data_IF_691666403356
#
_entry.id   IF_691666403356
#
_cell.length_a   1.000
_cell.length_b   1.000
_cell.length_c   1.000
_cell.angle_alpha   90.00
_cell.angle_beta   90.00
_cell.angle_gamma   90.00
#
_symmetry.space_group_name_H-M   'P 1'
#
loop_
_entity.id
_entity.type
_entity.pdbx_description
1 polymer ?
#
# COMPACT_ATOMS: atom_id res chain seq x y z
N UNK A 1 9.52 -38.77 28.61
CA UNK A 1 10.18 -36.95 27.74
C UNK A 1 9.96 -37.09 26.14
N UNK A 2 10.25 -38.10 25.35
CA UNK A 2 10.32 -37.34 23.70
C UNK A 2 8.30 -37.30 23.10
N UNK A 3 7.66 -38.08 24.63
CA UNK A 3 6.24 -37.84 23.80
C UNK A 3 5.75 -36.52 24.36
N UNK A 4 6.75 -35.94 25.42
CA UNK A 4 5.78 -34.88 26.00
C UNK A 4 6.37 -33.73 25.04
N UNK A 5 6.99 -33.38 24.90
CA UNK A 5 7.80 -32.54 23.91
C UNK A 5 7.11 -32.72 22.53
N UNK A 6 6.51 -33.87 21.76
CA UNK A 6 5.62 -34.28 20.94
C UNK A 6 4.30 -33.58 21.20
N UNK A 7 3.46 -33.94 21.99
CA UNK A 7 2.41 -33.21 23.03
C UNK A 7 2.31 -32.01 23.24
N UNK A 8 2.95 -30.76 23.37
CA UNK A 8 3.16 -29.97 24.00
C UNK A 8 3.17 -28.96 22.41
N UNK A 9 4.07 -29.72 21.47
CA UNK A 9 4.10 -29.13 20.38
C UNK A 9 3.07 -28.69 19.18
N UNK A 10 2.17 -30.32 19.69
CA UNK A 10 1.08 -30.50 18.53
C UNK A 10 -0.47 -29.14 19.36
N UNK A 11 0.07 -28.64 20.63
CA UNK A 11 -1.00 -27.43 20.67
C UNK A 11 -0.56 -26.24 20.23
N UNK A 12 0.61 -26.00 19.83
CA UNK A 12 0.90 -24.68 19.01
C UNK A 12 0.59 -24.17 17.75
N UNK A 13 0.23 -23.49 17.77
CA UNK A 13 -0.20 -22.57 16.10
C UNK A 13 1.15 -22.57 15.08
N UNK A 14 2.66 -23.03 15.53
CA UNK A 14 3.07 -22.81 14.53
C UNK A 14 3.38 -24.02 13.64
N UNK A 15 3.41 -24.25 12.33
CA UNK A 15 4.00 -25.20 11.92
C UNK A 15 5.19 -26.17 12.25
N UNK A 16 5.60 -27.51 11.69
CA UNK A 16 6.97 -28.11 12.11
C UNK A 16 7.87 -27.18 11.26
N UNK A 17 8.94 -26.82 12.05
CA UNK A 17 9.75 -26.04 11.71
C UNK A 17 11.03 -27.19 11.71
N UNK A 18 12.13 -26.61 10.90
CA UNK A 18 13.52 -27.44 10.86
C UNK A 18 14.18 -26.58 12.08
N UNK A 19 15.35 -27.06 12.77
CA UNK A 19 16.40 -26.72 13.62
C UNK A 19 16.73 -25.21 12.94
N UNK A 20 17.23 -25.25 11.23
CA UNK A 20 17.76 -23.89 10.59
C UNK A 20 16.48 -23.42 10.33
N UNK A 21 15.45 -23.61 10.41
CA UNK A 21 14.12 -22.76 10.02
C UNK A 21 13.82 -21.68 11.94
N UNK A 22 13.62 -22.76 12.67
CA UNK A 22 13.75 -22.08 14.18
C UNK A 22 15.16 -20.85 14.52
N UNK A 23 15.87 -21.33 13.82
CA UNK A 23 17.16 -20.48 14.28
C UNK A 23 17.24 -18.89 13.42
N UNK A 24 16.60 -18.99 12.02
CA UNK A 24 16.45 -17.87 11.41
C UNK A 24 15.19 -17.50 11.82
N UNK A 25 14.01 -17.97 12.07
CA UNK A 25 13.07 -17.45 12.80
C UNK A 25 12.81 -16.47 14.11
N UNK A 26 14.17 -17.16 14.67
CA UNK A 26 14.30 -16.26 16.37
C UNK A 26 15.33 -14.90 15.76
N UNK A 27 16.17 -15.09 14.88
CA UNK A 27 17.41 -14.16 14.28
C UNK A 27 16.30 -12.91 13.66
N UNK A 28 14.94 -13.56 12.96
CA UNK A 28 14.19 -12.49 12.25
C UNK A 28 13.30 -11.92 13.24
N UNK A 29 12.86 -12.23 14.14
CA UNK A 29 12.02 -11.50 15.22
C UNK A 29 13.04 -10.34 15.49
N UNK A 30 14.31 -10.31 16.12
CA UNK A 30 15.22 -9.23 16.69
C UNK A 30 15.47 -8.37 15.30
N UNK A 31 15.39 -8.79 14.05
CA UNK A 31 16.01 -8.15 13.23
C UNK A 31 14.37 -7.36 12.48
N UNK A 32 13.35 -7.53 12.64
CA UNK A 32 12.41 -6.71 11.96
C UNK A 32 11.81 -5.75 13.17
N UNK A 33 12.61 -6.12 14.59
CA UNK A 33 12.11 -5.07 15.87
C UNK A 33 13.07 -3.60 15.54
N UNK A 34 14.35 -3.84 14.61
CA UNK A 34 15.41 -2.60 14.60
C UNK A 34 14.33 -1.89 13.15
N UNK A 35 14.20 -2.86 12.00
CA UNK A 35 13.00 -2.46 11.13
C UNK A 35 11.89 -1.65 11.36
N UNK A 36 11.20 -2.36 12.53
CA UNK A 36 9.96 -1.11 12.83
C UNK A 36 10.64 -0.21 13.52
N UNK A 37 11.75 -0.27 14.17
CA UNK A 37 12.49 0.82 15.36
C UNK A 37 12.25 2.47 14.19
N UNK A 38 12.98 1.83 12.70
CA UNK A 38 13.16 2.67 11.59
C UNK A 38 11.59 3.16 11.16
N UNK A 39 11.28 2.44 10.68
CA UNK A 39 9.66 2.69 10.18
C UNK A 39 8.75 3.71 10.77
N UNK A 40 8.51 3.59 12.68
CA UNK A 40 8.47 3.96 13.48
C UNK A 40 9.05 5.41 13.37
N UNK A 41 10.09 5.72 13.34
CA UNK A 41 11.11 7.49 13.32
C UNK A 41 10.86 7.41 11.81
N UNK A 42 10.66 6.63 10.39
CA UNK A 42 10.26 7.37 9.44
C UNK A 42 9.00 7.72 9.41
N UNK A 43 8.21 7.37 9.79
CA UNK A 43 6.56 7.24 9.44
C UNK A 43 5.87 8.75 10.17
N UNK A 44 6.37 8.21 11.89
CA UNK A 44 5.86 9.47 12.78
C UNK A 44 6.37 10.84 12.51
N UNK A 45 7.71 11.23 12.30
CA UNK A 45 8.22 12.47 11.61
C UNK A 45 8.53 12.97 10.57
N UNK A 46 7.66 12.04 10.04
CA UNK A 46 7.52 11.98 8.23
C UNK A 46 8.94 12.87 7.62
N UNK A 47 10.34 11.56 8.40
CA UNK A 47 11.40 11.87 7.37
C UNK A 47 11.46 11.11 6.40
N UNK A 48 11.54 11.80 5.05
CA UNK A 48 11.46 11.60 4.10
C UNK A 48 12.26 10.96 3.15
N UNK A 49 13.54 10.74 3.85
CA UNK A 49 14.75 10.37 3.20
C UNK A 49 14.83 8.54 3.10
N UNK A 50 14.39 8.24 4.58
CA UNK A 50 14.33 6.45 5.03
C UNK A 50 13.29 6.26 4.38
N UNK A 51 12.32 6.08 3.45
CA UNK A 51 11.16 5.55 3.01
C UNK A 51 11.96 4.37 2.13
N UNK A 52 12.90 4.93 1.03
CA UNK A 52 13.15 4.18 0.22
C UNK A 52 14.23 2.83 0.78
N UNK A 53 15.04 3.28 1.47
CA UNK A 53 16.26 2.28 2.85
C UNK A 53 15.14 1.09 3.15
N UNK A 54 13.88 1.83 4.02
CA UNK A 54 13.08 1.02 4.82
C UNK A 54 11.99 0.00 3.61
N UNK A 55 11.72 0.33 3.01
CA UNK A 55 11.06 -0.22 2.14
C UNK A 55 11.86 -1.32 1.42
N UNK A 56 12.83 -1.20 0.89
CA UNK A 56 13.84 -2.41 0.78
C UNK A 56 14.19 -3.14 1.94
N UNK A 57 14.49 -2.60 2.62
CA UNK A 57 14.54 -3.41 4.32
C UNK A 57 13.89 -4.37 4.12
N UNK A 58 12.59 -4.06 4.21
CA UNK A 58 11.29 -4.88 4.48
C UNK A 58 10.97 -5.76 3.54
N UNK A 59 11.18 -5.81 2.16
CA UNK A 59 11.10 -6.18 0.95
C UNK A 59 11.94 -7.19 0.78
N UNK A 60 13.28 -7.31 1.31
CA UNK A 60 14.41 -8.24 1.58
C UNK A 60 14.21 -8.82 2.87
N UNK A 61 13.50 -8.35 3.75
CA UNK A 61 12.65 -9.00 5.35
C UNK A 61 11.39 -10.25 4.27
N UNK A 62 10.84 -9.96 3.47
CA UNK A 62 10.03 -10.57 3.16
C UNK A 62 10.33 -11.70 2.09
N UNK A 63 11.15 -11.63 1.27
CA UNK A 63 11.65 -12.57 0.42
C UNK A 63 13.04 -13.68 1.25
N UNK A 64 13.91 -13.02 1.95
CA UNK A 64 14.74 -13.65 2.85
C UNK A 64 13.77 -14.91 3.11
N UNK A 65 12.65 -14.46 4.32
CA UNK A 65 11.75 -15.51 5.56
C UNK A 65 11.00 -16.11 3.95
N UNK A 66 10.99 -15.83 2.76
CA UNK A 66 9.99 -16.84 1.87
C UNK A 66 10.77 -18.10 1.26
N UNK A 67 12.47 -17.34 1.28
CA UNK A 67 13.19 -18.50 0.63
C UNK A 67 13.50 -19.46 1.48
N UNK A 68 13.46 -19.46 2.89
CA UNK A 68 13.93 -20.10 3.89
C UNK A 68 13.03 -20.90 4.17
N UNK A 69 12.08 -20.26 4.37
CA UNK A 69 10.12 -21.73 4.06
C UNK A 69 9.67 -21.70 2.69
N UNK A 70 10.82 -21.90 1.79
CA UNK A 70 10.83 -22.50 0.32
C UNK A 70 9.55 -22.65 0.08
N UNK A 71 8.94 -20.88 0.01
CA UNK A 71 7.16 -20.86 -0.43
C UNK A 71 7.94 -19.85 -1.82
N UNK A 72 7.18 -20.72 -2.84
CA UNK A 72 7.27 -20.45 -4.08
C UNK A 72 6.25 -19.28 -4.51
N UNK A 73 5.87 -18.84 -5.43
CA UNK A 73 4.92 -17.78 -6.07
C UNK A 73 4.07 -19.37 -6.77
N UNK A 74 2.62 -19.01 -6.53
CA UNK A 74 1.72 -20.01 -6.74
C UNK A 74 1.45 -20.33 -7.93
N UNK A 75 1.11 -19.45 -8.99
CA UNK A 75 0.93 -19.30 -10.73
C UNK A 75 1.58 -18.23 -10.93
N UNK A 76 1.40 -17.88 -12.52
CA UNK A 76 1.81 -17.21 -13.63
C UNK A 76 1.35 -15.85 -13.48
N UNK A 77 -0.38 -15.78 -13.16
CA UNK A 77 -0.94 -14.51 -13.08
C UNK A 77 -0.54 -13.76 -11.40
N UNK A 78 -0.36 -14.43 -10.44
CA UNK A 78 0.55 -13.76 -9.18
C UNK A 78 1.66 -13.47 -9.42
N UNK A 79 2.39 -13.98 -10.36
CA UNK A 79 3.79 -13.38 -10.69
C UNK A 79 3.80 -12.15 -11.07
N UNK A 80 2.33 -11.65 -12.24
CA UNK A 80 1.75 -10.39 -12.45
C UNK A 80 1.77 -9.35 -11.11
N UNK A 81 0.64 -9.76 -10.64
CA UNK A 81 0.64 -9.01 -9.22
C UNK A 81 1.26 -8.65 -8.90
N UNK A 82 2.55 -9.48 -8.06
CA UNK A 82 3.92 -9.32 -7.61
C UNK A 82 4.39 -8.75 -7.92
N UNK A 83 5.06 -8.96 -9.44
CA UNK A 83 5.74 -7.52 -10.32
C UNK A 83 5.62 -6.07 -9.88
N UNK A 84 3.93 -5.86 -10.28
CA UNK A 84 3.49 -4.52 -10.19
C UNK A 84 3.16 -3.73 -9.14
N UNK A 85 2.87 -4.93 -7.81
CA UNK A 85 2.86 -4.32 -6.36
C UNK A 85 4.55 -3.99 -5.80
N UNK A 86 5.33 -4.88 -6.33
CA UNK A 86 6.51 -4.56 -6.26
C UNK A 86 6.96 -3.47 -6.65
N UNK A 87 7.30 -3.00 -7.88
CA UNK A 87 7.54 -1.79 -8.94
C UNK A 87 6.99 -0.95 -8.29
N UNK A 88 5.61 -0.86 -7.99
CA UNK A 88 4.91 0.59 -7.66
C UNK A 88 5.61 0.91 -5.99
N UNK A 89 5.47 -0.29 -5.38
CA UNK A 89 6.17 -0.28 -3.54
C UNK A 89 8.20 0.83 -3.85
N UNK A 90 8.67 0.17 -5.14
CA UNK A 90 9.95 1.15 -5.42
C UNK A 90 9.50 1.90 -5.30
N UNK A 91 9.30 2.33 -6.55
CA UNK A 91 8.94 3.66 -7.41
C UNK A 91 8.05 4.69 -6.34
N UNK A 92 7.38 4.26 -5.44
CA UNK A 92 6.77 4.81 -4.50
C UNK A 92 7.52 5.65 -3.39
N UNK A 93 8.28 4.49 -3.40
CA UNK A 93 9.07 4.85 -1.72
C UNK A 93 10.63 5.37 -2.42
N UNK A 94 10.61 5.23 -3.68
CA UNK A 94 11.73 6.33 -3.83
C UNK A 94 11.23 7.56 -4.32
N UNK A 95 10.38 7.94 -4.33
CA UNK A 95 9.33 8.91 -4.99
C UNK A 95 9.81 9.99 -3.52
N UNK A 96 8.78 9.15 -2.25
CA UNK A 96 9.13 9.93 -1.35
C UNK A 96 10.45 10.30 -0.58
N UNK A 97 11.58 9.53 -1.07
CA UNK A 97 12.57 9.30 -0.50
C UNK A 97 13.84 10.86 -1.00
N UNK A 98 12.79 11.18 -2.28
CA UNK A 98 14.15 11.98 -3.00
C UNK A 98 12.75 13.86 -2.35
N UNK A 99 11.87 14.21 -1.65
CA UNK A 99 10.73 14.94 -1.28
C UNK A 99 11.73 16.12 -0.01
N UNK A 100 13.37 15.94 -0.10
CA UNK A 100 13.41 16.24 1.05
C UNK A 100 13.17 17.64 1.85
N UNK A 101 12.95 19.05 0.57
CA UNK A 101 12.94 20.40 0.83
C UNK A 101 10.71 20.59 0.24
N UNK A 102 10.76 19.98 -0.44
CA UNK A 102 8.88 20.68 -0.46
C UNK A 102 7.97 20.49 0.23
N UNK A 103 7.97 21.72 1.10
CA UNK A 103 7.12 22.04 2.00
C UNK A 103 5.53 22.32 1.69
N UNK A 104 5.11 21.85 0.25
CA UNK A 104 4.03 22.70 -0.08
C UNK A 104 3.22 21.12 -0.52
N UNK A 105 3.08 20.13 0.00
CA UNK A 105 2.34 19.25 -0.70
C UNK A 105 1.95 18.27 0.71
N UNK A 106 1.78 18.38 1.75
CA UNK A 106 1.63 17.27 3.28
C UNK A 106 0.44 16.59 2.62
N UNK A 107 -0.80 17.39 2.56
CA UNK A 107 -1.92 16.51 2.16
C UNK A 107 -1.50 15.39 1.16
N UNK A 108 -0.65 15.47 -0.09
CA UNK A 108 -0.52 14.72 -0.77
C UNK A 108 0.20 13.42 -0.41
N UNK A 109 1.41 13.88 0.33
CA UNK A 109 2.35 12.59 1.55
C UNK A 109 1.70 12.01 2.00
N UNK A 110 0.80 12.38 3.02
CA UNK A 110 0.01 11.34 3.68
C UNK A 110 -0.72 10.25 2.41
N UNK A 111 -1.75 10.91 1.83
CA UNK A 111 -1.83 9.73 0.83
C UNK A 111 -1.18 8.99 0.39
N UNK A 112 -0.28 9.37 -0.05
CA UNK A 112 1.04 8.32 -0.69
C UNK A 112 1.15 7.82 0.39
N UNK A 113 1.70 7.70 1.50
CA UNK A 113 2.37 6.92 2.76
C UNK A 113 1.37 5.89 2.77
N UNK A 114 0.30 6.27 3.06
CA UNK A 114 -0.99 5.36 3.20
C UNK A 114 -0.83 4.21 1.99
N UNK A 115 -0.88 4.55 0.67
CA UNK A 115 -0.72 3.58 -0.42
C UNK A 115 0.33 3.29 0.23
N UNK A 116 1.52 3.29 0.01
CA UNK A 116 2.39 2.44 0.56
C UNK A 116 2.29 1.28 1.19
N UNK A 117 1.49 1.51 2.46
CA UNK A 117 1.17 0.64 3.26
C UNK A 117 0.16 -0.37 2.36
N UNK A 118 -0.85 0.34 1.87
CA UNK A 118 -1.79 -0.83 1.69
C UNK A 118 -0.97 -1.42 0.18
N UNK A 119 -0.15 -1.06 -0.36
CA UNK A 119 0.84 -2.14 -1.85
C UNK A 119 1.33 -3.07 -0.46
N UNK A 120 2.90 -2.76 -0.22
CA UNK A 120 2.68 -3.48 1.34
C UNK A 120 2.44 -4.46 1.64
N UNK A 121 1.39 -4.64 2.19
CA UNK A 121 0.23 -5.46 2.84
C UNK A 121 -0.02 -6.39 1.63
N UNK A 122 -0.96 -5.59 0.37
CA UNK A 122 -0.95 -6.36 -1.15
C UNK A 122 -0.15 -7.25 -1.41
N UNK A 123 1.44 -6.68 -1.39
CA UNK A 123 2.58 -7.16 -1.64
C UNK A 123 2.89 -8.78 -1.22
N UNK A 124 2.68 -8.42 0.46
CA UNK A 124 2.81 -9.81 1.49
C UNK A 124 1.94 -10.67 1.03
N UNK A 125 0.60 -10.35 0.79
CA UNK A 125 -0.58 -11.50 0.43
C UNK A 125 -0.14 -12.03 -0.48
N UNK A 126 0.34 -11.73 -1.85
CA UNK A 126 0.76 -12.35 -2.82
C UNK A 126 2.08 -12.89 -2.62
N UNK A 127 2.81 -12.23 -2.23
CA UNK A 127 4.08 -13.03 -2.23
C UNK A 127 3.59 -14.56 -1.17
N UNK A 128 2.77 -14.89 -0.31
CA UNK A 128 3.05 -16.03 0.64
C UNK A 128 1.70 -16.39 0.34
N UNK A 129 1.39 -16.18 -0.83
CA UNK A 129 0.13 -17.24 -1.41
C UNK A 129 -1.54 -17.12 -0.81
N UNK A 130 -1.83 -16.05 -0.16
CA UNK A 130 -2.43 -15.82 0.88
C UNK A 130 -4.04 -15.22 0.50
N UNK A 131 -3.68 -14.46 -0.49
CA UNK A 131 -5.41 -14.11 -1.13
C UNK A 131 -6.53 -15.00 -0.78
N UNK A 132 -7.64 -14.50 -0.97
CA UNK A 132 -8.68 -15.11 -0.78
C UNK A 132 -9.03 -16.25 -1.97
N UNK A 133 -8.34 -15.23 -3.38
CA UNK A 133 -8.78 -15.86 -4.63
C UNK A 133 -7.33 -16.00 -5.39
N UNK A 134 -7.41 -16.97 -6.28
CA UNK A 134 -5.96 -16.86 -6.91
C UNK A 134 -5.18 -15.70 -7.38
N UNK A 135 -5.45 -14.97 -7.48
CA UNK A 135 -5.78 -13.51 -8.21
C UNK A 135 -6.67 -12.44 -7.82
N UNK A 136 -6.26 -10.98 -7.72
CA UNK A 136 -7.35 -10.03 -7.64
C UNK A 136 -8.84 -10.35 -8.11
N UNK A 137 -9.68 -9.42 -7.35
CA UNK A 137 -10.82 -9.87 -7.32
C UNK A 137 -11.90 -9.02 -6.66
N UNK A 138 -13.30 -9.39 -6.58
CA UNK A 138 -14.02 -8.70 -5.87
C UNK A 138 -13.95 -8.53 -4.23
N UNK A 139 -13.64 -9.45 -3.99
CA UNK A 139 -13.16 -9.78 -2.65
C UNK A 139 -11.65 -9.43 -2.15
N UNK A 140 -10.31 -8.58 -3.03
CA UNK A 140 -9.80 -8.22 -2.84
C UNK A 140 -9.31 -6.72 -1.57
N UNK A 141 -10.60 -6.00 -1.68
CA UNK A 141 -11.14 -5.24 -0.33
C UNK A 141 -11.09 -6.07 1.14
N UNK A 142 -11.45 -6.91 0.97
CA UNK A 142 -11.18 -7.88 2.56
C UNK A 142 -9.93 -8.66 2.22
N UNK A 143 -9.15 -9.00 1.25
CA UNK A 143 -7.51 -8.93 1.68
C UNK A 143 -6.89 -8.40 2.26
N UNK A 144 -7.62 -6.87 1.69
CA UNK A 144 -6.42 -5.76 2.61
C UNK A 144 -7.13 -5.46 3.81
N UNK A 145 -8.24 -5.45 4.36
CA UNK A 145 -8.29 -5.56 5.67
C UNK A 145 -8.18 -6.78 6.25
N UNK A 146 -7.98 -7.91 5.76
CA UNK A 146 -7.22 -9.31 6.34
C UNK A 146 -5.96 -8.87 6.67
N UNK A 147 -5.19 -8.51 5.47
CA UNK A 147 -3.53 -7.97 5.63
C UNK A 147 -3.69 -6.90 6.81
N UNK A 148 -4.36 -6.15 6.90
CA UNK A 148 -4.53 -4.16 8.06
C UNK A 148 -4.75 -5.23 9.37
N UNK A 149 -5.25 -5.91 9.50
CA UNK A 149 -6.07 -6.41 10.52
C UNK A 149 -6.25 -8.09 11.11
N UNK A 150 -6.41 -8.95 10.22
CA UNK A 150 -6.99 -10.30 10.97
C UNK A 150 -5.94 -11.05 10.97
N UNK A 151 -4.73 -10.92 9.62
CA UNK A 151 -3.66 -11.61 10.02
C UNK A 151 -2.63 -11.17 11.04
N UNK A 152 -2.38 -9.85 10.75
CA UNK A 152 -1.15 -9.37 11.88
C UNK A 152 -1.62 -9.60 13.36
N UNK A 153 -2.96 -9.20 13.81
CA UNK A 153 -3.81 -9.62 15.40
C UNK A 153 -3.93 -10.69 15.50
N UNK A 154 -4.15 -11.83 14.39
CA UNK A 154 -3.90 -13.17 15.14
C UNK A 154 -2.66 -13.47 15.09
N UNK A 155 -1.50 -13.33 14.64
CA UNK A 155 -0.60 -13.79 15.04
C UNK A 155 0.48 -12.85 15.48
N UNK A 156 -0.57 -11.47 16.45
CA UNK A 156 0.99 -11.27 16.73
C UNK A 156 2.00 -11.32 17.72
N UNK A 157 1.49 -12.75 18.79
CA UNK A 157 2.28 -13.29 19.22
C UNK A 157 3.61 -14.04 18.88
N UNK A 158 3.28 -14.30 17.82
CA UNK A 158 3.95 -15.25 17.08
C UNK A 158 5.50 -15.26 17.06
N UNK A 159 5.88 -13.56 17.40
CA UNK A 159 7.42 -13.27 17.53
C UNK A 159 7.78 -13.90 19.38
N UNK A 160 6.84 -13.33 19.74
CA UNK A 160 7.00 -14.23 21.29
C UNK A 160 6.93 -16.09 21.84
N UNK A 161 6.29 -16.43 20.97
CA UNK A 161 6.11 -18.29 21.23
C UNK A 161 7.51 -18.45 19.76
N UNK A 162 7.88 -17.77 18.96
CA UNK A 162 9.01 -18.04 18.00
C UNK A 162 10.11 -18.22 18.95
N UNK A 163 10.42 -17.61 19.53
CA UNK A 163 11.92 -16.95 20.79
C UNK A 163 11.93 -18.08 21.69
N UNK A 164 10.56 -18.16 22.30
CA UNK A 164 10.79 -19.62 23.73
C UNK A 164 10.73 -20.62 22.81
N UNK A 165 10.23 -20.98 21.59
CA UNK A 165 10.85 -22.29 21.29
C UNK A 165 12.17 -22.97 21.87
N UNK A 166 12.29 -23.97 22.35
CA UNK A 166 13.19 -24.79 22.62
C UNK A 166 14.48 -25.14 21.72
N UNK A 167 15.57 -24.15 21.39
CA UNK A 167 16.67 -24.74 20.01
C UNK A 167 17.37 -26.09 20.75
N UNK A 168 17.32 -26.62 20.17
CA UNK A 168 18.26 -28.13 20.20
C UNK A 168 19.34 -27.85 20.00
N UNK A 169 20.10 -26.98 20.63
CA UNK A 169 21.63 -26.74 20.64
C UNK A 169 21.78 -25.89 21.92
N UNK A 170 21.17 -25.54 22.79
CA UNK A 170 21.74 -25.36 23.93
C UNK A 170 22.66 -26.62 24.89
N UNK A 171 23.06 -27.33 24.27
CA UNK A 171 24.43 -27.58 25.41
C UNK A 171 26.08 -26.90 25.48
N UNK A 172 25.57 -25.56 25.75
CA UNK A 172 26.68 -24.79 26.07
C UNK A 172 26.08 -24.12 27.04
N UNK A 173 25.94 -24.59 27.95
CA UNK A 173 26.05 -23.56 29.16
C UNK A 173 27.19 -22.59 29.48
N UNK A 174 27.11 -21.88 28.84
CA UNK A 174 28.41 -20.73 29.16
C UNK A 174 27.60 -19.99 30.37
N UNK A 175 28.95 -19.79 31.60
CA UNK A 175 28.38 -19.34 32.36
C UNK A 175 27.90 -17.83 31.99
N UNK A 176 27.24 -16.88 32.95
CA UNK A 176 26.94 -15.82 32.97
C UNK A 176 28.09 -15.42 33.25
N UNK A 177 29.71 -16.08 33.96
CA UNK A 177 31.05 -15.21 34.19
C UNK A 177 31.38 -15.20 32.48
N UNK A 178 31.57 -16.63 31.68
CA UNK A 178 32.00 -16.23 30.64
C UNK A 178 31.03 -15.64 29.19
N UNK A 179 29.58 -14.78 29.48
CA UNK A 179 29.28 -14.23 28.86
C UNK A 179 29.65 -12.37 29.22
N UNK A 180 29.64 -12.51 30.39
CA UNK A 180 29.88 -11.04 31.10
C UNK A 180 31.98 -10.94 30.74
N UNK A 181 32.86 -11.82 30.41
CA UNK A 181 34.36 -11.75 30.12
C UNK A 181 34.24 -11.37 28.66
N UNK A 182 33.11 -12.37 28.02
CA UNK A 182 33.37 -12.04 26.44
C UNK A 182 32.73 -10.29 26.05
N UNK A 183 31.77 -9.81 26.93
CA UNK A 183 30.99 -8.55 26.43
C UNK A 183 32.34 -7.82 27.10
N UNK A 184 33.33 -8.01 28.06
CA UNK A 184 34.34 -7.11 28.60
C UNK A 184 35.23 -7.15 27.37
N UNK A 185 35.89 -8.08 27.03
CA UNK A 185 36.96 -8.24 26.20
C UNK A 185 35.81 -7.52 24.66
N UNK A 186 34.79 -7.38 24.10
CA UNK A 186 34.52 -6.78 23.37
C UNK A 186 34.51 -5.43 23.41
N UNK A 187 34.18 -4.91 24.36
CA UNK A 187 33.87 -3.53 24.99
C UNK A 187 35.37 -3.23 25.37
N UNK A 188 36.18 -3.72 25.26
CA UNK A 188 37.44 -3.12 25.60
C UNK A 188 38.66 -3.49 24.28
N UNK A 189 38.26 -4.61 23.04
CA UNK A 189 38.70 -4.32 21.57
C UNK A 189 37.83 -3.13 21.26
N UNK A 190 36.57 -2.98 20.88
CA UNK A 190 36.02 -1.67 20.38
C UNK A 190 36.93 -0.38 21.11
N UNK A 191 37.31 -0.17 22.38
CA UNK A 191 37.81 0.88 22.92
C UNK A 191 39.26 0.94 22.47
N UNK A 192 39.73 0.27 22.22
CA UNK A 192 41.28 0.08 21.92
C UNK A 192 41.12 0.56 20.62
N UNK A 193 40.47 -0.26 19.77
CA UNK A 193 40.22 -0.25 17.54
C UNK A 193 39.67 1.42 17.63
N UNK A 194 38.66 1.94 18.65
CA UNK A 194 38.35 3.17 18.32
C UNK A 194 39.39 4.17 18.64
N UNK A 195 40.19 4.10 19.49
CA UNK A 195 41.37 5.13 19.93
C UNK A 195 42.51 4.92 19.07
N UNK A 196 42.72 3.39 18.43
CA UNK A 196 43.88 3.09 17.31
C UNK A 196 43.51 3.93 15.89
N UNK A 197 42.06 3.58 15.82
CA UNK A 197 41.75 4.43 14.56
C UNK A 197 41.41 6.12 14.55
N UNK A 198 41.46 6.68 15.63
CA UNK A 198 41.43 7.96 15.45
C UNK A 198 42.82 8.74 16.06
N UNK A 199 44.07 7.92 16.23
CA UNK A 199 45.16 7.95 16.12
C UNK A 199 45.43 8.30 15.01
N UNK A 200 45.13 6.90 14.02
CA UNK A 200 45.21 6.92 12.67
C UNK A 200 44.86 8.12 11.78
N UNK A 201 43.76 8.66 11.91
CA UNK A 201 43.38 9.55 11.38
C UNK A 201 44.22 10.99 11.69
N UNK A 202 44.31 11.21 12.91
CA UNK A 202 45.30 12.21 13.19
C UNK A 202 46.89 12.43 12.56
N UNK A 203 47.41 11.42 12.54
CA UNK A 203 48.10 10.95 12.11
C UNK A 203 48.33 11.41 10.16
N UNK A 204 47.32 11.01 9.63
CA UNK A 204 46.97 11.10 8.32
C UNK A 204 46.60 12.08 8.31
N UNK A 205 46.19 12.88 8.75
CA UNK A 205 45.18 14.61 8.77
C UNK A 205 46.79 15.20 8.27
N UNK A 206 47.84 14.98 9.53
CA UNK A 206 49.13 15.99 9.30
C UNK A 206 49.60 15.43 7.99
N UNK A 207 49.87 14.77 7.17
CA UNK A 207 49.90 14.18 6.04
C UNK A 207 49.70 14.84 4.89
N UNK A 208 48.36 14.95 4.77
CA UNK A 208 47.72 15.77 3.75
C UNK A 208 46.45 16.67 4.09
N UNK A 209 46.88 18.03 3.80
CA UNK A 209 45.63 18.64 4.06
C UNK A 209 43.97 18.46 3.41
N UNK A 210 44.08 17.76 2.23
CA UNK A 210 42.72 17.31 1.53
C UNK A 210 42.16 16.22 2.57
N UNK A 211 42.70 15.18 3.19
CA UNK A 211 42.40 13.96 3.97
C UNK A 211 42.09 15.21 5.41
N UNK A 212 42.83 15.99 5.72
CA UNK A 212 42.24 16.32 6.93
C UNK A 212 41.06 17.28 6.79
N UNK A 213 40.79 18.11 5.80
CA UNK A 213 38.92 18.40 5.68
C UNK A 213 38.29 17.65 5.64
N UNK A 214 38.45 16.45 4.84
CA UNK A 214 37.53 15.44 4.93
C UNK A 214 37.26 14.63 6.51
N UNK A 215 38.23 14.72 7.30
CA UNK A 215 38.06 13.79 8.61
C UNK A 215 37.95 14.72 9.65
N UNK A 216 38.41 16.12 9.38
CA UNK A 216 37.44 17.26 10.09
C UNK A 216 35.66 16.97 9.73
N UNK A 217 35.63 17.19 8.61
CA UNK A 217 34.02 17.56 8.34
C UNK A 217 33.02 16.41 8.52
N UNK A 218 33.62 15.37 8.27
CA UNK A 218 32.76 13.77 8.11
C UNK A 218 32.99 12.97 9.53
N UNK A 219 34.44 13.30 9.81
CA UNK A 219 34.53 11.99 10.82
C UNK A 219 34.59 12.78 12.47
N UNK A 220 35.12 13.45 12.18
CA UNK A 220 35.27 14.17 13.66
C UNK A 220 33.96 15.03 14.14
N UNK A 221 33.45 15.45 13.27
CA UNK A 221 31.94 16.41 13.49
C UNK A 221 31.15 15.51 13.80
N UNK A 222 30.71 14.00 13.05
CA UNK A 222 29.80 13.23 13.37
C UNK A 222 30.22 11.98 14.79
N UNK A 223 31.36 11.91 14.79
CA UNK A 223 31.66 11.43 16.18
C UNK A 223 31.21 12.37 17.45
N UNK A 224 31.83 13.60 17.53
CA UNK A 224 31.09 15.27 18.23
C UNK A 224 29.88 15.00 18.70
N UNK A 225 29.01 15.18 17.28
CA UNK A 225 27.80 15.22 17.34
C UNK A 225 26.90 14.18 18.11
N UNK A 226 27.19 12.60 17.59
CA UNK A 226 27.03 11.57 18.34
C UNK A 226 27.50 11.48 19.86
N UNK A 227 28.48 11.59 20.56
CA UNK A 227 29.03 12.02 21.73
C UNK A 227 28.21 13.13 22.09
N UNK A 228 28.00 14.19 21.56
CA UNK A 228 27.10 15.18 22.74
C UNK A 228 25.60 14.52 22.31
N UNK A 229 25.05 14.06 21.43
CA UNK A 229 23.50 13.38 20.92
C UNK A 229 23.87 12.72 22.04
N UNK A 230 24.48 11.44 22.47
CA UNK A 230 24.32 10.18 23.42
C UNK A 230 24.51 11.00 24.96
N UNK A 231 25.41 11.71 25.22
CA UNK A 231 25.27 12.84 26.64
C UNK A 231 23.98 13.58 26.65
N UNK A 232 22.70 13.67 25.72
CA UNK A 232 21.59 14.68 25.92
C UNK A 232 20.39 13.74 26.49
N UNK A 233 19.82 14.44 26.76
CA UNK A 233 19.02 13.92 28.06
C UNK A 233 17.61 13.82 26.82
N UNK A 234 17.55 14.34 26.05
CA UNK A 234 16.44 14.72 25.20
C UNK A 234 16.25 13.46 24.11
N UNK A 235 17.57 13.06 23.39
CA UNK A 235 18.06 11.93 22.58
C UNK A 235 17.60 10.20 23.59
N UNK A 236 18.19 10.26 24.48
CA UNK A 236 17.30 9.15 25.26
C UNK A 236 15.90 9.12 25.53
N UNK A 237 14.98 10.16 25.76
CA UNK A 237 14.00 10.25 25.23
C UNK A 237 12.81 10.20 24.49
N UNK A 238 13.70 10.42 23.56
CA UNK A 238 12.61 10.40 21.67
C UNK A 238 13.39 8.96 21.87
N UNK A 239 14.25 8.54 21.90
CA UNK A 239 14.95 7.02 21.06
C UNK A 239 14.22 6.08 22.01
N UNK A 240 13.69 6.14 23.53
CA UNK A 240 12.93 5.18 24.24
C UNK A 240 11.76 5.09 23.88
N UNK A 241 11.16 6.76 23.76
CA UNK A 241 10.27 6.56 22.88
C UNK A 241 9.61 6.12 21.72
N UNK A 242 10.50 5.94 20.64
CA UNK A 242 10.46 5.59 19.22
C UNK A 242 10.39 4.12 19.64
N UNK A 243 11.61 3.47 20.42
CA UNK A 243 11.78 2.31 21.09
C UNK A 243 10.67 1.15 21.40
N UNK A 244 9.49 2.45 22.59
CA UNK A 244 8.39 1.42 22.79
C UNK A 244 7.14 1.18 22.25
N UNK A 245 7.19 2.58 21.48
CA UNK A 245 6.40 3.06 20.19
C UNK A 245 6.54 1.58 19.09
N UNK A 246 7.85 1.35 18.69
CA UNK A 246 8.24 0.61 17.56
C UNK A 246 7.61 -0.84 18.27
N UNK A 247 7.54 -1.65 19.77
CA UNK A 247 7.02 -2.52 19.98
C UNK A 247 6.03 -3.59 18.92
N UNK A 248 4.99 -2.34 19.60
CA UNK A 248 3.63 -2.26 18.59
C UNK A 248 3.39 -3.05 17.10
N UNK A 249 4.52 -2.25 16.70
CA UNK A 249 4.60 -2.22 15.17
C UNK A 249 5.11 -3.25 14.64
N UNK A 250 6.64 -3.95 14.99
CA UNK A 250 7.45 -4.64 15.04
C UNK A 250 6.58 -6.10 15.68
N UNK A 251 5.87 -6.28 16.47
CA UNK A 251 4.49 -6.89 16.16
C UNK A 251 3.55 -7.50 15.33
N UNK A 252 3.17 -6.09 15.15
CA UNK A 252 2.04 -6.07 13.68
C UNK A 252 2.97 -6.75 12.28
N UNK A 253 4.02 -5.93 12.18
CA UNK A 253 4.62 -6.29 10.76
C UNK A 253 5.49 -7.83 10.83
N UNK A 254 5.80 -8.40 12.38
CA UNK A 254 6.20 -9.67 12.47
C UNK A 254 4.65 -10.70 12.36
N UNK A 255 3.59 -10.37 12.51
CA UNK A 255 2.40 -11.03 12.75
C UNK A 255 1.58 -10.89 11.17
N UNK A 256 2.11 -10.09 10.66
CA UNK A 256 1.83 -9.80 9.08
C UNK A 256 2.69 -11.06 8.13
N UNK A 257 3.91 -10.94 8.43
CA UNK A 257 4.58 -11.61 7.55
C UNK A 257 4.92 -13.19 8.18
N UNK A 258 5.17 -13.59 8.93
CA UNK A 258 5.05 -14.32 9.89
C UNK A 258 3.86 -15.06 9.29
N UNK A 259 2.92 -14.23 10.12
CA UNK A 259 1.38 -14.85 10.15
C UNK A 259 1.32 -15.14 8.99
N UNK A 260 1.66 -14.79 7.36
CA UNK A 260 0.82 -15.08 6.08
C UNK A 260 1.46 -16.26 5.57
N UNK A 261 3.13 -16.42 5.86
CA UNK A 261 3.88 -17.60 5.57
C UNK A 261 3.25 -18.63 7.03
N UNK A 262 2.80 -18.73 8.12
CA UNK A 262 2.36 -19.60 8.67
C UNK A 262 0.76 -19.97 8.55
N UNK A 263 0.32 -19.28 8.13
CA UNK A 263 -1.15 -19.56 7.94
C UNK A 263 -1.50 -20.55 6.92
N UNK A 264 -2.34 -21.68 7.13
CA UNK A 264 -2.91 -22.12 6.05
C UNK A 264 -4.07 -21.44 5.48
N UNK A 265 -3.73 -21.64 4.19
CA UNK A 265 -4.61 -20.75 3.35
C UNK A 265 -6.38 -20.41 3.97
N UNK A 266 -6.58 -19.38 3.43
CA UNK A 266 -7.88 -18.77 4.01
C UNK A 266 -9.10 -20.07 4.22
N UNK A 267 -9.58 -19.99 5.46
CA UNK A 267 -11.04 -20.54 5.65
C UNK A 267 -12.10 -19.33 5.13
N UNK A 268 -11.69 -18.11 4.57
CA UNK A 268 -12.88 -17.69 3.57
C UNK A 268 -12.23 -18.22 2.56
N UNK A 269 -13.25 -18.51 1.57
CA UNK A 269 -12.85 -19.28 0.01
C UNK A 269 -14.37 -18.31 -0.61
N UNK A 270 -14.02 -18.26 -2.05
CA UNK A 270 -14.63 -17.13 -2.79
C UNK A 270 -16.14 -17.92 -3.37
N UNK A 271 -16.05 -19.43 -2.93
CA UNK A 271 -17.76 -20.41 -2.52
C UNK A 271 -18.68 -20.27 -1.17
N UNK A 272 -17.52 -19.96 -0.14
CA UNK A 272 -17.84 -20.06 0.88
C UNK A 272 -18.63 -18.60 1.40
N UNK A 273 -17.74 -17.01 0.60
CA UNK A 273 -18.60 -16.06 0.39
C UNK A 273 -19.45 -15.99 -0.61
N UNK A 274 -19.52 -16.59 -1.33
CA UNK A 274 -21.13 -16.63 -2.03
C UNK A 274 -22.00 -17.36 -1.42
N UNK A 275 -22.02 -18.37 -0.75
CA UNK A 275 -22.77 -19.21 0.01
C UNK A 275 -23.29 -18.02 0.69
N UNK A 276 -22.39 -17.85 1.83
CA UNK A 276 -22.97 -16.94 2.83
C UNK A 276 -23.92 -15.21 1.95
N UNK A 277 -23.08 -14.57 0.84
CA UNK A 277 -23.96 -14.02 0.85
C UNK A 277 -25.18 -14.35 -0.15
N UNK A 278 -25.29 -15.39 -0.61
CA UNK A 278 -26.89 -15.89 -1.25
C UNK A 278 -28.25 -16.12 0.01
N UNK A 279 -27.29 -16.09 1.11
CA UNK A 279 -28.49 -15.81 2.26
C UNK A 279 -28.62 -14.12 2.44
N UNK A 280 -28.56 -13.60 2.15
CA UNK A 280 -28.73 -11.73 2.07
C UNK A 280 -29.25 -11.71 0.64
N UNK A 281 -29.39 -12.17 -0.25
CA UNK A 281 -29.75 -11.76 -1.41
C UNK A 281 -31.27 -11.82 -1.55
N UNK A 282 -31.64 -10.58 -0.75
CA UNK A 282 -33.11 -11.08 -0.69
C UNK A 282 -34.08 -10.14 -2.14
N UNK A 283 -33.00 -8.56 -2.38
CA UNK A 283 -33.61 -8.46 -3.67
C UNK A 283 -33.68 -8.67 -4.25
N UNK A 284 -34.82 -8.04 -5.48
CA UNK A 284 -35.20 -8.94 -6.52
C UNK A 284 -34.59 -8.20 -7.64
N UNK A 285 -34.37 -8.75 -9.15
CA UNK A 285 -34.23 -8.30 -10.19
C UNK A 285 -35.22 -7.13 -10.51
N UNK A 286 -35.90 -7.29 -10.50
CA UNK A 286 -37.02 -6.57 -10.82
C UNK A 286 -36.81 -4.96 -10.21
N UNK A 287 -36.40 -5.12 -8.65
CA UNK A 287 -36.36 -3.66 -8.24
C UNK A 287 -35.20 -2.79 -8.70
N UNK A 288 -34.15 -3.53 -9.05
CA UNK A 288 -32.89 -3.48 -9.46
C UNK A 288 -33.46 -2.79 -10.96
N UNK A 289 -34.07 -2.95 -11.66
CA UNK A 289 -34.23 -2.70 -12.98
C UNK A 289 -34.89 -1.74 -13.25
N UNK A 290 -36.36 -1.26 -12.37
CA UNK A 290 -37.11 -0.28 -11.89
C UNK A 290 -36.16 1.40 -11.45
N UNK A 291 -35.27 0.68 -11.02
CA UNK A 291 -33.91 2.03 -10.60
C UNK A 291 -34.05 2.34 -11.52
N UNK A 292 -32.68 1.31 -11.81
CA UNK A 292 -31.70 1.62 -13.06
C UNK A 292 -32.91 2.12 -14.53
N UNK A 293 -33.76 2.06 -14.24
CA UNK A 293 -34.77 2.65 -15.56
C UNK A 293 -35.49 3.53 -15.35
N UNK A 294 -35.21 3.87 -14.10
CA UNK A 294 -36.04 5.42 -13.74
C UNK A 294 -34.77 6.42 -13.82
N UNK A 295 -33.31 5.72 -13.55
CA UNK A 295 -32.34 6.80 -13.73
C UNK A 295 -32.30 7.02 -14.85
N UNK A 296 -31.93 5.77 -15.94
CA UNK A 296 -31.74 6.60 -17.18
C UNK A 296 -33.11 7.31 -17.81
N UNK A 297 -34.09 7.44 -17.19
CA UNK A 297 -35.26 8.25 -18.01
C UNK A 297 -34.99 9.72 -17.33
N UNK A 298 -34.89 9.60 -15.98
CA UNK A 298 -33.56 10.98 -15.63
C UNK A 298 -33.12 11.23 -16.17
N UNK A 299 -31.68 10.27 -16.68
CA UNK A 299 -30.62 11.10 -17.49
C UNK A 299 -30.90 11.12 -18.82
N UNK A 300 -31.77 10.99 -19.21
CA UNK A 300 -32.49 11.17 -20.67
C UNK A 300 -33.06 12.29 -20.50
N UNK A 301 -33.72 12.62 -20.20
CA UNK A 301 -34.24 13.85 -19.82
C UNK A 301 -33.20 15.28 -19.67
N UNK A 302 -32.22 14.66 -18.58
CA UNK A 302 -31.34 15.88 -18.43
C UNK A 302 -30.57 16.07 -19.75
N UNK A 303 -30.25 14.99 -20.33
CA UNK A 303 -29.58 15.11 -21.55
C UNK A 303 -30.38 16.06 -22.86
N UNK A 304 -31.68 15.53 -22.89
CA UNK A 304 -32.67 16.44 -23.67
C UNK A 304 -32.41 17.91 -23.69
N UNK A 305 -32.82 18.15 -21.94
CA UNK A 305 -32.68 19.51 -21.83
C UNK A 305 -31.75 20.47 -21.95
N UNK A 306 -30.47 19.62 -21.39
CA UNK A 306 -29.12 20.09 -21.58
C UNK A 306 -28.44 20.21 -22.55
N UNK A 307 -28.97 19.61 -23.68
CA UNK A 307 -28.08 19.79 -25.46
C UNK A 307 -28.26 21.17 -25.64
N UNK A 308 -29.24 21.62 -25.65
CA UNK A 308 -29.18 23.36 -26.15
C UNK A 308 -27.88 23.82 -25.08
N UNK A 309 -27.54 23.91 -24.05
CA UNK A 309 -26.58 24.39 -23.33
C UNK A 309 -25.40 23.87 -23.51
N UNK A 310 -25.42 22.62 -23.94
CA UNK A 310 -24.25 21.83 -24.25
C UNK A 310 -23.65 22.53 -25.44
N UNK A 311 -24.59 22.71 -26.12
CA UNK A 311 -24.68 23.11 -28.02
C UNK A 311 -24.24 24.55 -27.89
N UNK A 312 -24.83 25.53 -27.05
CA UNK A 312 -24.11 26.64 -26.99
C UNK A 312 -23.13 27.23 -26.52
N UNK A 313 -22.28 26.43 -25.24
CA UNK A 313 -21.15 26.45 -25.02
C UNK A 313 -20.62 25.37 -25.64
N UNK A 314 -20.49 24.51 -26.67
CA UNK A 314 -19.96 24.02 -28.03
C UNK A 314 -19.00 25.03 -28.65
N UNK A 315 -20.77 25.49 -29.17
CA UNK A 315 -20.12 26.50 -30.26
C UNK A 315 -19.97 27.99 -30.25
N UNK A 316 -19.71 28.21 -28.54
CA UNK A 316 -19.28 29.64 -28.35
C UNK A 316 -17.24 29.36 -28.36
N UNK A 317 -16.37 28.16 -28.54
CA UNK A 317 -15.41 27.66 -28.26
C UNK A 317 -14.33 28.57 -29.46
N UNK A 318 -14.80 27.89 -30.74
CA UNK A 318 -13.97 28.68 -32.00
C UNK A 318 -13.85 29.57 -32.31
N UNK A 319 -14.93 30.98 -31.70
CA UNK A 319 -15.12 31.99 -32.45
C UNK A 319 -14.71 33.48 -31.51
N UNK A 320 -14.58 33.45 -30.12
CA UNK A 320 -14.00 34.65 -29.80
C UNK A 320 -13.48 34.85 -28.39
N UNK A 321 -12.33 35.51 -28.50
CA UNK A 321 -11.41 35.84 -26.86
C UNK A 321 -11.19 34.68 -26.40
N UNK A 322 -9.86 35.06 -25.68
CA UNK A 322 -9.06 33.92 -24.40
C UNK A 322 -9.88 33.85 -23.30
N UNK A 323 -10.37 33.04 -23.24
CA UNK A 323 -11.64 33.03 -22.18
C UNK A 323 -11.04 32.69 -20.62
N UNK A 324 -11.35 33.84 -19.92
CA UNK A 324 -10.69 34.30 -19.07
C UNK A 324 -10.18 33.82 -17.69
N UNK A 325 -9.36 33.28 -17.54
CA UNK A 325 -8.68 31.99 -15.56
C UNK A 325 -10.13 31.80 -14.97
N UNK A 326 -10.77 32.69 -14.78
CA UNK A 326 -11.55 32.45 -13.77
C UNK A 326 -13.00 32.25 -14.68
N UNK A 327 -13.69 32.57 -15.75
CA UNK A 327 -14.45 31.64 -16.48
C UNK A 327 -14.31 30.28 -16.54
N UNK A 328 -12.70 30.28 -17.34
CA UNK A 328 -12.37 28.31 -17.32
C UNK A 328 -12.42 27.62 -15.89
N UNK A 329 -12.31 28.26 -14.82
CA UNK A 329 -12.37 27.55 -13.45
C UNK A 329 -13.63 27.58 -13.18
N UNK A 330 -14.87 28.62 -13.25
CA UNK A 330 -16.04 28.54 -12.85
C UNK A 330 -16.51 27.22 -13.72
N UNK A 331 -16.24 27.13 -15.04
CA UNK A 331 -17.01 26.54 -16.25
C UNK A 331 -16.28 24.55 -15.73
N UNK A 332 -15.00 25.11 -14.87
CA UNK A 332 -14.30 23.34 -15.59
C UNK A 332 -15.01 22.54 -13.82
N UNK A 333 -14.97 23.47 -12.77
CA UNK A 333 -15.90 23.23 -11.38
C UNK A 333 -17.46 23.34 -11.29
N UNK A 334 -17.82 23.65 -11.65
CA UNK A 334 -19.22 24.00 -11.68
C UNK A 334 -19.71 22.61 -12.04
N UNK A 335 -20.87 21.85 -11.55
CA UNK A 335 -21.29 20.74 -11.86
C UNK A 335 -20.42 19.45 -11.76
N UNK A 336 -18.93 19.60 -11.63
CA UNK A 336 -18.02 18.61 -11.36
C UNK A 336 -18.33 17.46 -10.45
N UNK A 337 -18.56 17.84 -9.24
CA UNK A 337 -18.61 17.39 -8.46
C UNK A 337 -20.04 16.57 -8.28
N UNK A 338 -20.90 17.26 -8.86
CA UNK A 338 -22.28 16.80 -8.98
C UNK A 338 -21.92 15.31 -10.21
N UNK A 339 -21.41 15.90 -11.35
CA UNK A 339 -21.12 14.57 -12.11
C UNK A 339 -20.53 13.68 -11.49
N UNK A 340 -19.37 13.72 -11.37
CA UNK A 340 -18.85 12.34 -10.11
C UNK A 340 -19.73 11.85 -9.05
N UNK A 341 -20.57 12.40 -8.60
CA UNK A 341 -21.15 11.85 -7.53
C UNK A 341 -22.87 11.13 -8.38
N UNK A 342 -23.26 11.49 -9.11
CA UNK A 342 -24.16 10.69 -10.03
C UNK A 342 -23.23 9.71 -10.74
N UNK A 343 -21.83 10.04 -10.72
CA UNK A 343 -21.31 8.66 -11.63
C UNK A 343 -20.97 7.22 -10.73
N UNK A 344 -20.57 7.36 -8.93
CA UNK A 344 -20.53 6.99 -8.26
C UNK A 344 -21.60 6.49 -7.88
N UNK A 345 -23.00 7.24 -8.11
CA UNK A 345 -24.64 7.05 -7.57
C UNK A 345 -24.42 5.36 -8.14
N UNK A 346 -23.95 5.66 -9.53
CA UNK A 346 -24.68 4.39 -10.57
C UNK A 346 -23.69 3.11 -10.15
N UNK A 347 -22.56 3.16 -10.27
CA UNK A 347 -21.68 2.31 -9.29
C UNK A 347 -22.25 1.70 -8.09
N UNK A 348 -23.00 2.30 -7.17
CA UNK A 348 -23.19 2.08 -5.75
C UNK A 348 -24.87 1.17 -6.09
N UNK A 349 -25.70 1.72 -7.17
CA UNK A 349 -26.36 0.44 -7.14
C UNK A 349 -26.16 -0.16 -7.98
N UNK A 350 -24.75 -0.16 -9.15
CA UNK A 350 -24.86 -1.85 -9.51
C UNK A 350 -24.28 -2.73 -8.02
N UNK A 351 -23.83 -2.18 -7.15
CA UNK A 351 -22.83 -2.60 -6.62
C UNK A 351 -24.03 -3.30 -5.32
N UNK A 352 -24.55 -2.48 -4.72
CA UNK A 352 -25.96 -2.57 -4.18
C UNK A 352 -26.40 -3.72 -4.66
N UNK A 353 -26.56 -4.00 -5.93
CA UNK A 353 -27.46 -4.91 -7.17
C UNK A 353 -26.79 -6.48 -7.25
N UNK A 354 -25.32 -5.88 -7.29
CA UNK A 354 -24.29 -7.37 -7.25
C UNK A 354 -24.56 -8.05 -5.83
N UNK A 355 -24.25 -7.31 -4.28
CA UNK A 355 -24.59 -8.23 -3.61
C UNK A 355 -25.61 -8.23 -2.90
N UNK A 356 -26.75 -7.61 -3.13
CA UNK A 356 -28.17 -8.21 -2.36
C UNK A 356 -29.04 -8.41 -3.65
N UNK A 357 -28.51 -8.75 -4.67
CA UNK A 357 -29.48 -9.42 -5.63
C UNK A 357 -30.06 -10.51 -6.00
N UNK A 358 -30.92 -11.29 -5.53
CA UNK A 358 -31.05 -12.50 -5.58
C UNK A 358 -31.27 -13.45 -7.31
N UNK A 359 -30.82 -12.72 -8.32
CA UNK A 359 -30.34 -13.64 -9.36
C UNK A 359 -28.92 -12.23 -9.94
N UNK A 360 -27.88 -12.83 -10.97
CA UNK A 360 -27.23 -12.56 -11.53
C UNK A 360 -27.69 -11.00 -12.69
N UNK A 361 -27.45 -9.99 -12.93
CA UNK A 361 -28.77 -9.01 -13.55
C UNK A 361 -28.51 -9.20 -14.80
N UNK A 362 -27.90 -10.01 -15.15
CA UNK A 362 -27.37 -10.22 -16.61
C UNK A 362 -28.14 -11.45 -17.09
N UNK A 363 -28.98 -12.53 -16.09
CA UNK A 363 -29.97 -13.12 -17.25
C UNK A 363 -31.47 -12.82 -17.77
N UNK A 364 -31.88 -11.36 -16.85
CA UNK A 364 -32.58 -11.06 -17.66
C UNK A 364 -32.32 -10.09 -18.69
N UNK A 365 -32.90 -10.13 -20.09
CA UNK A 365 -32.96 -9.56 -21.01
C UNK A 365 -33.01 -8.02 -20.51
N UNK A 366 -34.02 -7.55 -20.15
CA UNK A 366 -34.39 -5.94 -19.43
C UNK A 366 -33.65 -5.52 -18.28
N UNK A 367 -33.45 -6.22 -17.59
CA UNK A 367 -32.52 -5.62 -16.52
C UNK A 367 -30.84 -5.32 -17.30
N UNK A 368 -30.22 -6.44 -17.94
CA UNK A 368 -28.67 -6.30 -19.19
C UNK A 368 -29.33 -4.70 -19.98
N UNK A 369 -30.72 -4.66 -20.26
CA UNK A 369 -30.78 -3.24 -21.31
C UNK A 369 -30.15 -2.01 -20.51
N UNK A 370 -31.14 -2.05 -19.02
CA UNK A 370 -31.51 -1.35 -18.32
C UNK A 370 -30.25 -0.76 -17.96
N UNK A 371 -29.13 -1.43 -17.57
CA UNK A 371 -27.86 -1.20 -16.60
C UNK A 371 -26.81 -1.04 -18.11
N UNK A 372 -26.81 -1.82 -19.33
CA UNK A 372 -25.83 -1.09 -20.89
C UNK A 372 -26.76 0.61 -21.01
N UNK A 373 -27.76 0.83 -21.04
CA UNK A 373 -28.52 2.17 -20.94
C UNK A 373 -27.57 3.26 -19.96
N UNK A 374 -27.87 2.37 -18.99
CA UNK A 374 -27.60 3.56 -17.73
C UNK A 374 -25.90 3.63 -17.47
N UNK A 375 -24.79 2.63 -17.95
CA UNK A 375 -23.43 2.65 -17.79
C UNK A 375 -23.05 3.54 -19.26
N UNK A 376 -23.83 3.84 -20.45
CA UNK A 376 -23.76 4.65 -21.65
C UNK A 376 -23.56 5.96 -21.23
N UNK A 377 -24.64 6.27 -20.07
CA UNK A 377 -24.79 7.64 -19.55
C UNK A 377 -23.62 8.13 -18.99
N UNK A 378 -23.47 7.02 -17.72
CA UNK A 378 -22.36 6.60 -17.32
C UNK A 378 -21.09 7.23 -17.58
N UNK A 379 -20.89 6.93 -19.03
CA UNK A 379 -19.74 7.52 -19.83
C UNK A 379 -20.25 8.83 -20.06
N UNK A 380 -21.19 8.77 -20.88
CA UNK A 380 -21.36 10.10 -21.01
C UNK A 380 -21.23 11.29 -19.88
N UNK A 381 -21.80 11.57 -18.79
CA UNK A 381 -21.22 12.41 -17.45
C UNK A 381 -19.99 11.92 -17.44
N UNK A 382 -19.06 11.11 -17.35
CA UNK A 382 -17.76 11.02 -17.28
C UNK A 382 -17.10 11.60 -17.99
N UNK A 383 -16.98 11.38 -19.69
CA UNK A 383 -16.49 12.42 -20.84
C UNK A 383 -16.66 13.91 -20.65
N UNK A 384 -18.29 14.35 -20.13
CA UNK A 384 -18.28 15.68 -19.79
C UNK A 384 -17.49 16.06 -18.89
N UNK A 385 -17.55 15.69 -17.81
CA UNK A 385 -17.02 15.97 -16.63
C UNK A 385 -15.18 16.22 -17.16
N UNK A 386 -14.22 14.97 -18.19
CA UNK A 386 -13.48 15.21 -18.76
C UNK A 386 -13.46 16.38 -19.42
N UNK A 387 -14.17 16.48 -20.37
CA UNK A 387 -14.03 17.79 -21.66
C UNK A 387 -13.93 19.17 -20.86
N UNK A 388 -14.32 19.26 -19.64
CA UNK A 388 -14.73 20.60 -18.95
C UNK A 388 -13.37 20.81 -18.34
N UNK A 389 -13.17 19.82 -17.73
CA UNK A 389 -11.74 20.22 -16.74
C UNK A 389 -9.87 19.83 -17.94
N UNK A 390 -10.27 18.83 -19.00
CA UNK A 390 -8.93 18.13 -19.27
C UNK A 390 -8.96 19.63 -21.09
N UNK A 391 -10.51 19.47 -21.49
CA UNK A 391 -10.73 20.10 -22.83
C UNK A 391 -10.61 21.57 -23.29
N UNK A 392 -10.97 22.26 -22.36
CA UNK A 392 -10.87 23.52 -21.40
C UNK A 392 -9.95 24.12 -20.41
N UNK A 393 -9.96 23.54 -19.40
CA UNK A 393 -9.22 23.83 -18.51
C UNK A 393 -7.85 23.63 -18.52
N UNK A 394 -7.54 22.20 -18.35
CA UNK A 394 -5.96 22.31 -18.27
C UNK A 394 -5.59 22.70 -20.08
N UNK A 395 -6.08 22.47 -20.91
CA UNK A 395 -5.70 22.76 -22.42
C UNK A 395 -5.15 24.12 -22.46
N UNK A 396 -6.29 25.11 -21.57
CA UNK A 396 -5.77 26.30 -22.25
C UNK A 396 -4.48 27.10 -20.61
N UNK A 397 -4.66 26.50 -19.80
CA UNK A 397 -4.19 27.09 -18.38
C UNK A 397 -2.99 25.94 -17.53
N UNK A 398 -2.87 24.98 -18.21
CA UNK A 398 -2.19 23.76 -17.79
C UNK A 398 -1.99 23.08 -16.73
N UNK A 399 -1.14 22.53 -16.19
CA UNK A 399 -1.22 21.33 -15.24
C UNK A 399 -0.85 22.38 -13.55
N UNK A 400 -2.11 22.07 -12.27
CA UNK A 400 -1.93 22.51 -11.38
C UNK A 400 -1.92 21.12 -10.56
N UNK A 401 -1.67 20.77 -9.24
CA UNK A 401 -1.74 19.84 -8.57
C UNK A 401 -3.36 19.46 -8.57
N UNK A 402 -4.70 20.11 -8.28
CA UNK A 402 -5.51 19.47 -7.72
C UNK A 402 -5.98 19.40 -9.37
N UNK A 403 -5.76 19.78 -10.35
CA UNK A 403 -5.84 19.18 -11.99
C UNK A 403 -5.67 17.99 -12.20
N UNK A 404 -4.48 17.96 -12.00
CA UNK A 404 -4.00 16.66 -11.95
C UNK A 404 -4.49 15.27 -11.04
N UNK A 405 -4.61 15.66 -9.73
CA UNK A 405 -5.32 14.48 -9.07
C UNK A 405 -7.21 14.02 -9.86
N UNK A 406 -7.50 15.51 -9.87
CA UNK A 406 -8.74 15.25 -10.50
C UNK A 406 -9.11 14.55 -11.91
N UNK A 407 -8.00 14.77 -12.95
CA UNK A 407 -7.97 13.96 -13.56
C UNK A 407 -7.52 12.56 -13.86
N UNK A 408 -6.86 12.66 -12.82
CA UNK A 408 -6.69 10.56 -12.25
C UNK A 408 -8.02 10.43 -12.09
N UNK A 409 -8.59 10.81 -11.00
CA UNK A 409 -10.10 10.56 -10.86
C UNK A 409 -11.08 10.06 -11.94
N UNK A 410 -11.08 11.03 -12.54
CA UNK A 410 -12.28 10.94 -14.16
C UNK A 410 -11.65 9.47 -14.74
N UNK A 411 -9.82 9.51 -14.84
CA UNK A 411 -9.74 8.53 -15.75
C UNK A 411 -10.33 7.06 -15.05
N UNK A 412 -9.93 7.09 -13.60
CA UNK A 412 -10.79 5.98 -12.83
C UNK A 412 -12.32 5.55 -12.95
N UNK A 413 -12.98 6.77 -13.03
CA UNK A 413 -14.53 6.54 -12.84
C UNK A 413 -14.61 5.93 -15.04
N UNK A 414 -13.62 6.90 -15.72
CA UNK A 414 -14.29 5.93 -17.28
C UNK A 414 -13.60 4.67 -17.37
N UNK A 415 -12.39 4.09 -16.83
CA UNK A 415 -12.15 3.09 -16.56
C UNK A 415 -12.92 1.87 -16.59
N UNK A 416 -13.15 2.30 -14.98
CA UNK A 416 -13.99 1.83 -14.43
C UNK A 416 -15.99 0.83 -15.28
N UNK A 417 -16.37 2.04 -15.78
CA UNK A 417 -17.27 2.47 -16.77
C UNK A 417 -17.21 1.58 -17.76
N UNK A 418 -15.55 1.42 -18.65
CA UNK A 418 -15.81 0.96 -19.70
C UNK A 418 -15.49 -0.89 -19.04
N UNK A 419 -14.56 -1.15 -18.19
CA UNK A 419 -14.46 -2.53 -17.79
C UNK A 419 -16.11 -2.71 -17.41
N UNK A 420 -16.87 -2.10 -16.63
CA UNK A 420 -18.39 -2.37 -16.54
C UNK A 420 -19.49 -3.11 -17.55
N UNK A 421 -19.29 -1.79 -18.55
CA UNK A 421 -20.06 -2.35 -19.82
C UNK A 421 -19.20 -3.17 -20.45
N UNK A 422 -18.04 -3.75 -20.89
CA UNK A 422 -17.87 -4.99 -21.09
C UNK A 422 -17.75 -5.95 -20.37
N UNK A 423 -17.95 -5.86 -19.25
CA UNK A 423 -18.40 -7.22 -18.31
C UNK A 423 -19.59 -8.09 -18.71
N UNK A 424 -20.66 -6.51 -18.79
CA UNK A 424 -21.95 -7.26 -19.37
C UNK A 424 -22.13 -7.69 -20.55
N UNK A 425 -20.73 -7.65 -21.79
CA UNK A 425 -21.26 -8.35 -22.73
C UNK A 425 -20.76 -9.91 -22.75
N UNK A 426 -19.43 -9.39 -21.94
CA UNK A 426 -18.36 -11.39 -21.82
C UNK A 426 -18.38 -10.47 -20.45
N UNK A 427 -17.70 -12.38 -19.85
CA UNK A 427 -17.26 -12.32 -18.76
C UNK A 427 -15.54 -12.48 -18.67
N UNK A 428 -15.26 -10.96 -18.21
CA UNK A 428 -14.24 -10.34 -17.93
C UNK A 428 -13.71 -10.42 -16.49
N UNK A 429 -13.08 -10.58 -16.06
CA UNK A 429 -12.09 -10.10 -14.37
C UNK A 429 -11.94 -8.95 -14.26
N UNK A 430 -13.39 -8.06 -14.26
CA UNK A 430 -13.07 -6.44 -14.46
C UNK A 430 -12.68 -5.67 -13.04
N UNK A 431 -12.97 -6.70 -11.67
CA UNK A 431 -12.07 -6.26 -10.75
C UNK A 431 -10.30 -6.35 -10.62
N UNK A 432 -9.93 -7.34 -11.26
CA UNK A 432 -8.41 -7.28 -11.52
C UNK A 432 -7.77 -6.45 -12.58
N UNK A 433 -8.26 -6.08 -13.31
CA UNK A 433 -8.05 -5.33 -14.00
C UNK A 433 -8.12 -3.76 -13.68
N UNK A 434 -9.56 -3.23 -12.89
CA UNK A 434 -9.86 -2.13 -12.13
C UNK A 434 -8.44 -2.00 -11.17
N UNK A 435 -8.08 -2.94 -10.09
CA UNK A 435 -7.14 -2.93 -9.66
C UNK A 435 -5.79 -2.37 -10.07
N UNK A 436 -5.40 -3.34 -10.86
CA UNK A 436 -4.46 -3.08 -11.37
C UNK A 436 -3.99 -1.55 -11.74
N UNK A 437 -4.83 -1.22 -12.50
CA UNK A 437 -5.33 0.32 -13.58
C UNK A 437 -4.94 1.14 -12.40
N UNK A 438 -5.63 0.99 -11.16
CA UNK A 438 -5.75 1.77 -9.76
C UNK A 438 -3.82 2.10 -9.20
N UNK A 439 -3.67 0.88 -9.32
CA UNK A 439 -2.30 0.77 -8.55
C UNK A 439 -1.34 1.01 -9.66
N UNK A 440 -1.38 1.36 -10.68
CA UNK A 440 -0.20 1.72 -11.62
C UNK A 440 -0.47 2.88 -11.75
N UNK A 441 -1.67 3.61 -12.30
CA UNK A 441 -2.58 4.87 -12.67
C UNK A 441 -1.94 5.72 -11.36
N UNK A 442 -2.30 5.40 -10.19
CA UNK A 442 -1.85 5.95 -9.32
C UNK A 442 0.01 6.27 -9.35
N UNK A 443 0.73 4.90 -8.90
CA UNK A 443 2.22 5.14 -9.05
C UNK A 443 2.41 6.47 -10.53
N UNK A 444 1.67 6.14 -11.42
CA UNK A 444 1.80 7.27 -12.36
C UNK A 444 1.60 8.51 -12.00
N UNK A 445 0.49 8.57 -11.17
CA UNK A 445 0.46 9.88 -10.81
C UNK A 445 1.16 10.64 -9.79
N UNK A 446 1.44 9.85 -8.98
CA UNK A 446 2.72 9.82 -7.99
C UNK A 446 4.07 10.53 -8.64
N UNK A 447 4.53 10.02 -9.63
CA UNK A 447 5.65 10.13 -10.83
C UNK A 447 5.15 11.71 -11.34
N UNK A 448 4.30 12.14 -11.85
CA UNK A 448 4.07 13.03 -12.51
C UNK A 448 4.01 14.42 -11.52
N UNK A 449 3.22 14.14 -10.64
CA UNK A 449 3.38 15.33 -9.08
C UNK A 449 4.72 15.39 -8.98
N UNK A 450 5.12 14.05 -8.80
CA UNK A 450 6.54 15.58 -8.51
C UNK A 450 7.73 15.75 -9.54
N UNK A 451 7.68 15.14 -10.50
CA UNK A 451 8.55 15.18 -11.91
C UNK A 451 7.53 16.84 -12.14
N UNK A 452 6.51 17.18 -12.51
CA UNK A 452 5.68 18.73 -12.60
C UNK A 452 5.90 19.91 -11.48
N UNK A 453 6.00 19.16 -10.18
CA UNK A 453 5.84 19.77 -9.18
C UNK A 453 6.36 19.85 -8.20
#
# INVERSE_FOLDING_TARGET
MNNEIIVEQKKSTLPLLDAQQIRVAKLNTLWIFIIAYLYTYTVWDLHTHYYLLLTLALIAFVEYFNHIMKRNIASVTAKLEYAVLLISCLIQSFLLSTQYDRYSAEDFLFFQVIALHFLFIGYVLVRSNQLIGEQFNWLSGIDVWRGSITIPFSHFFTATKVLLLPSNHENATYSLKDRVIQTLKLLVTVFITTRLVVFAVDQLSEISSIFDQFAQQYFIHNMQSFFKNWFNSTFWTDTISFAILSIPVSLWLYGLIAGAIFSNRSTITPERTEETLSRIRIFSTLNVTIIATALCLLYGLFFIISLQDLATQLSSIPTQQVIRAAQASHLAVSGFWQLVQITLLNFFVLGFAFLFGNRALWHTQYAKISLVILFSFNLLFSCLAAWKLIGIYIWFYGLTPLRLQSTWLISIIIVATILTLIRLFKPITAFRYGILYFILSYTLLCVIYYCVF
#
